data_IF_577667496357
#
_entry.id   IF_577667496357
#
_cell.length_a   1.000
_cell.length_b   1.000
_cell.length_c   1.000
_cell.angle_alpha   90.00
_cell.angle_beta   90.00
_cell.angle_gamma   90.00
#
_symmetry.space_group_name_H-M   'P 1'
#
loop_
_entity.id
_entity.type
_entity.pdbx_description
1 polymer ?
#
# COMPACT_ATOMS: atom_id res chain seq x y z
N UNK A 1 -0.85 45.08 -1.73
CA UNK A 1 0.49 44.92 -2.78
C UNK A 1 0.77 43.44 -2.12
N UNK A 2 0.51 42.77 -2.51
CA UNK A 2 0.32 41.22 -2.19
C UNK A 2 1.79 40.60 -2.49
N UNK A 3 2.72 40.52 -1.42
CA UNK A 3 4.39 39.98 -1.76
C UNK A 3 3.97 38.71 -2.55
N UNK A 4 4.20 38.62 -3.82
CA UNK A 4 4.48 37.54 -4.66
C UNK A 4 5.75 36.35 -3.52
N UNK A 5 5.11 35.89 -3.02
CA UNK A 5 6.02 34.32 -2.55
C UNK A 5 6.88 33.41 -3.26
N UNK A 6 8.20 33.58 -3.15
CA UNK A 6 8.92 33.03 -4.15
C UNK A 6 8.76 31.60 -4.14
N UNK A 7 8.43 31.54 -5.78
CA UNK A 7 7.60 29.99 -5.87
C UNK A 7 9.19 29.52 -6.03
N UNK A 8 9.44 28.66 -5.57
CA UNK A 8 10.65 28.14 -5.94
C UNK A 8 10.74 26.80 -6.58
N UNK A 9 11.58 27.12 -7.73
CA UNK A 9 11.81 26.50 -9.19
C UNK A 9 11.00 24.92 -8.52
N UNK A 10 10.17 24.39 -9.39
CA UNK A 10 9.99 23.18 -9.11
C UNK A 10 10.92 21.91 -9.24
N UNK A 11 10.49 20.76 -8.24
CA UNK A 11 12.17 20.07 -7.88
C UNK A 11 12.26 19.27 -9.10
N UNK A 12 13.35 18.19 -9.05
CA UNK A 12 14.21 17.74 -10.64
C UNK A 12 13.51 16.62 -10.83
N UNK A 13 12.71 15.95 -9.69
CA UNK A 13 12.14 15.12 -9.44
C UNK A 13 10.95 14.89 -8.01
N UNK A 14 10.38 14.36 -8.09
CA UNK A 14 9.44 14.36 -6.80
C UNK A 14 8.51 13.27 -6.93
N UNK A 15 7.47 12.89 -5.96
CA UNK A 15 6.30 11.96 -5.41
C UNK A 15 6.00 13.27 -4.38
N UNK A 16 4.26 13.56 -5.07
CA UNK A 16 3.38 14.92 -4.48
C UNK A 16 2.48 13.45 -4.17
N UNK A 17 2.26 13.89 -2.78
CA UNK A 17 1.12 12.88 -2.00
C UNK A 17 0.23 13.78 -2.04
N UNK A 18 -1.32 13.86 -1.71
CA UNK A 18 -2.60 14.62 -1.55
C UNK A 18 -2.89 14.09 -0.80
N UNK A 19 -2.63 14.40 0.66
CA UNK A 19 -3.08 14.14 1.59
C UNK A 19 -5.03 14.24 1.99
N UNK A 20 -5.81 15.25 1.36
CA UNK A 20 -6.79 15.65 0.93
C UNK A 20 -7.85 14.36 0.62
N UNK A 21 -6.94 13.81 -0.50
CA UNK A 21 -7.25 12.84 -1.49
C UNK A 21 -7.31 10.95 -0.78
N UNK A 22 -6.17 10.66 -0.04
CA UNK A 22 -6.81 10.19 1.49
C UNK A 22 -7.71 10.32 2.13
N UNK A 23 -7.61 11.35 2.45
CA UNK A 23 -8.96 11.79 3.37
C UNK A 23 -10.02 11.45 2.74
N UNK A 24 -10.33 11.95 1.41
CA UNK A 24 -11.56 11.63 0.65
C UNK A 24 -11.61 10.03 0.16
N UNK A 25 -11.05 9.40 0.51
CA UNK A 25 -10.40 7.97 0.19
C UNK A 25 -11.05 7.29 1.09
N UNK A 26 -10.79 7.26 2.40
CA UNK A 26 -10.55 6.98 3.45
C UNK A 26 -12.45 6.54 3.70
N UNK A 27 -12.80 7.85 3.68
CA UNK A 27 -14.62 8.26 3.66
C UNK A 27 -15.08 7.68 2.74
N UNK A 28 -15.30 7.80 1.65
CA UNK A 28 -15.32 6.78 0.85
C UNK A 28 -15.83 5.60 1.10
N UNK A 29 -14.35 4.73 1.42
CA UNK A 29 -14.51 3.34 1.93
C UNK A 29 -15.00 3.19 3.06
N UNK A 30 -15.04 4.17 4.30
CA UNK A 30 -15.91 4.08 5.24
C UNK A 30 -17.42 3.99 5.65
N UNK A 31 -18.06 4.81 4.35
CA UNK A 31 -19.67 5.00 3.94
C UNK A 31 -19.76 3.86 3.37
N UNK A 32 -19.03 2.96 1.93
CA UNK A 32 -19.43 1.88 1.83
C UNK A 32 -19.09 0.55 2.18
N UNK A 33 -18.57 0.29 3.60
CA UNK A 33 -18.09 -0.96 4.20
C UNK A 33 -19.58 -0.66 5.69
N UNK A 34 -19.63 0.82 5.85
CA UNK A 34 -20.19 0.67 7.38
C UNK A 34 -21.54 -0.25 7.44
N UNK A 35 -21.83 -0.60 8.89
CA UNK A 35 -20.95 -0.55 10.28
C UNK A 35 -19.85 -0.85 10.68
N UNK A 36 -18.91 -1.79 9.64
CA UNK A 36 -17.59 -2.15 9.93
C UNK A 36 -17.05 -1.11 10.02
N UNK A 37 -15.89 -1.15 11.07
CA UNK A 37 -14.55 -0.41 11.38
C UNK A 37 -13.73 -0.59 10.39
N UNK A 38 -12.96 0.75 10.38
CA UNK A 38 -11.93 0.42 9.43
C UNK A 38 -10.60 0.79 9.76
N UNK A 39 -9.54 -0.22 9.52
CA UNK A 39 -8.07 -0.58 9.74
C UNK A 39 -7.55 0.34 8.62
N UNK A 40 -6.63 1.17 8.59
CA UNK A 40 -5.94 1.69 7.29
C UNK A 40 -4.40 1.14 7.40
N UNK A 41 -4.49 0.17 6.06
CA UNK A 41 -2.91 -0.41 5.76
C UNK A 41 -2.12 0.51 5.52
N UNK A 42 -0.78 0.64 6.72
CA UNK A 42 0.41 1.67 6.00
C UNK A 42 1.83 1.21 6.44
N UNK A 43 1.54 0.12 6.20
CA UNK A 43 3.00 -1.08 5.88
C UNK A 43 3.62 -0.42 4.64
N UNK A 44 4.85 -0.89 4.38
CA UNK A 44 5.91 -0.46 3.26
C UNK A 44 5.87 1.20 3.67
N UNK A 45 6.30 1.53 4.41
CA UNK A 45 6.15 3.63 4.29
C UNK A 45 4.37 3.93 3.65
N UNK A 46 3.40 3.31 4.12
CA UNK A 46 2.31 3.83 3.31
C UNK A 46 2.51 3.35 1.82
N UNK A 47 2.75 2.20 1.38
CA UNK A 47 2.75 1.90 -0.01
C UNK A 47 3.82 3.25 -1.05
N UNK A 48 4.62 2.93 -0.66
CA UNK A 48 5.54 4.28 -0.83
C UNK A 48 5.35 5.84 -0.59
N UNK A 49 3.98 6.51 0.22
CA UNK A 49 3.40 7.36 0.10
C UNK A 49 3.86 8.24 1.14
N UNK A 50 4.33 7.80 2.80
CA UNK A 50 4.78 8.11 3.85
C UNK A 50 3.97 7.37 5.57
N UNK A 51 4.14 6.68 5.42
CA UNK A 51 3.44 6.21 7.17
C UNK A 51 3.17 7.19 7.73
N UNK A 52 3.56 8.25 8.61
CA UNK A 52 3.21 9.02 9.52
C UNK A 52 1.98 10.01 8.78
N UNK A 53 2.48 10.46 8.08
CA UNK A 53 1.45 11.90 7.07
C UNK A 53 -0.16 10.94 6.72
N UNK A 54 0.39 9.72 6.05
CA UNK A 54 -0.79 9.20 5.97
C UNK A 54 -1.61 8.77 6.83
N UNK A 55 -1.18 7.92 7.96
CA UNK A 55 -1.56 7.04 9.15
C UNK A 55 -2.50 8.44 9.51
N UNK A 56 -1.61 9.98 10.19
CA UNK A 56 -2.73 11.05 10.42
C UNK A 56 -3.88 11.31 9.79
N UNK A 57 -3.58 11.28 8.36
CA UNK A 57 -4.70 11.91 7.62
C UNK A 57 -5.58 10.70 7.27
N UNK A 58 -5.88 9.51 7.56
CA UNK A 58 -6.34 8.45 7.19
C UNK A 58 -6.95 8.46 8.93
N UNK A 59 -6.79 8.59 9.82
CA UNK A 59 -6.76 8.66 11.23
C UNK A 59 -8.01 9.80 11.46
N UNK A 60 -7.81 11.18 10.98
CA UNK A 60 -8.30 12.09 10.71
C UNK A 60 -9.82 11.86 9.81
N UNK A 61 -9.49 10.99 8.98
CA UNK A 61 -10.53 10.80 7.64
C UNK A 61 -11.81 9.76 8.73
N UNK A 62 -11.71 9.39 9.69
CA UNK A 62 -12.11 8.17 10.37
C UNK A 62 -11.80 6.82 10.26
N UNK A 63 -10.79 6.25 9.79
CA UNK A 63 -10.06 5.33 10.03
C UNK A 63 -9.94 5.02 11.87
N UNK A 64 -10.43 3.89 12.39
CA UNK A 64 -10.22 3.72 13.49
C UNK A 64 -8.94 3.00 14.47
N UNK A 65 -8.07 1.98 13.09
CA UNK A 65 -7.38 0.74 13.18
C UNK A 65 -5.87 1.30 11.87
N UNK A 66 -4.98 1.00 12.49
CA UNK A 66 -3.76 1.37 11.89
C UNK A 66 -3.47 -0.24 11.50
N UNK A 67 -2.53 -0.72 10.43
CA UNK A 67 -2.37 -1.98 10.19
C UNK A 67 -0.72 -2.00 9.39
N UNK A 68 0.26 -2.16 9.87
CA UNK A 68 1.54 -2.53 9.38
C UNK A 68 1.63 -3.77 9.40
N UNK A 69 2.90 -4.50 8.97
CA UNK A 69 3.49 -5.53 8.39
C UNK A 69 4.30 -5.68 9.81
N UNK A 70 5.03 -4.77 9.73
CA UNK A 70 6.65 -5.00 11.09
C UNK A 70 6.29 -4.03 12.37
N UNK A 71 7.10 -4.64 13.00
CA UNK A 71 7.02 -3.97 14.38
C UNK A 71 7.51 -2.71 14.56
N UNK A 72 9.00 -3.12 13.47
CA UNK A 72 9.88 -1.98 13.25
C UNK A 72 8.68 -0.19 12.69
N UNK A 73 7.79 -0.92 12.16
CA UNK A 73 6.83 0.28 11.00
C UNK A 73 6.10 0.66 12.33
N UNK A 74 5.24 -0.24 13.80
CA UNK A 74 4.69 0.28 14.35
C UNK A 74 5.51 0.72 15.47
N UNK A 75 6.96 1.02 15.71
CA UNK A 75 7.65 1.63 16.56
C UNK A 75 7.22 3.19 15.84
N UNK A 76 7.73 3.61 14.10
CA UNK A 76 8.27 4.57 13.67
C UNK A 76 7.07 5.58 13.80
N UNK A 77 5.55 4.65 13.84
CA UNK A 77 4.69 5.40 13.89
C UNK A 77 4.32 5.80 15.62
N UNK A 78 4.41 4.76 16.37
CA UNK A 78 4.41 5.19 17.79
C UNK A 78 5.40 6.54 18.32
N UNK A 79 6.33 6.33 17.80
CA UNK A 79 7.42 7.48 17.94
C UNK A 79 7.20 8.82 17.39
N UNK A 80 5.92 8.63 16.41
CA UNK A 80 5.38 10.22 15.76
C UNK A 80 4.04 10.44 16.90
N UNK A 81 3.77 10.19 17.94
CA UNK A 81 2.98 10.45 18.97
C UNK A 81 1.31 10.12 17.92
N UNK A 82 1.41 8.53 17.23
CA UNK A 82 0.12 8.08 16.89
C UNK A 82 -0.33 7.21 17.87
N UNK A 83 -1.25 7.72 18.58
CA UNK A 83 -1.92 6.06 19.66
C UNK A 83 -2.97 5.31 19.77
N UNK A 84 -3.54 5.56 18.24
CA UNK A 84 -4.53 4.50 17.74
C UNK A 84 -3.98 3.30 17.67
N UNK A 85 -5.23 1.97 17.84
CA UNK A 85 -5.28 0.91 17.76
C UNK A 85 -4.53 0.71 16.88
N UNK A 86 -3.22 -0.33 16.66
CA UNK A 86 -2.27 -0.45 15.77
C UNK A 86 -1.70 -2.10 15.67
N UNK A 87 -2.05 -2.96 14.72
CA UNK A 87 -1.30 -3.97 14.36
C UNK A 87 -0.49 -4.29 13.65
N UNK A 88 0.48 -5.01 14.19
CA UNK A 88 1.34 -5.66 13.41
C UNK A 88 1.57 -7.13 13.35
N UNK A 89 1.57 -7.66 12.30
CA UNK A 89 1.45 -9.54 11.94
C UNK A 89 2.88 -9.76 11.31
N UNK A 90 4.00 -9.62 10.42
CA UNK A 90 4.83 -9.85 10.51
C UNK A 90 6.15 -10.15 11.34
N UNK A 91 6.40 -11.29 11.85
CA UNK A 91 7.26 -11.24 13.14
C UNK A 91 8.61 -12.22 12.57
N UNK A 92 9.75 -11.61 13.00
CA UNK A 92 10.83 -12.46 12.88
C UNK A 92 11.00 -13.57 14.04
N UNK A 93 11.10 -14.54 13.97
CA UNK A 93 11.15 -15.84 14.73
C UNK A 93 11.97 -15.96 15.95
N UNK A 94 12.80 -14.75 16.23
CA UNK A 94 14.01 -13.93 17.16
C UNK A 94 13.56 -13.31 17.42
N UNK A 95 12.07 -12.61 17.31
CA UNK A 95 12.16 -10.78 17.38
C UNK A 95 11.94 -11.19 19.12
N UNK A 96 11.99 -10.25 19.41
CA UNK A 96 11.83 -9.26 20.77
C UNK A 96 10.59 -8.75 20.77
N UNK A 97 9.55 -9.23 21.59
CA UNK A 97 8.39 -8.46 21.54
C UNK A 97 7.99 -7.56 22.87
N UNK A 98 8.66 -7.88 23.61
CA UNK A 98 9.02 -7.04 24.59
C UNK A 98 8.29 -5.23 24.40
N UNK A 99 9.53 -4.39 23.90
CA UNK A 99 9.10 -3.12 23.25
C UNK A 99 8.14 -2.76 22.74
N UNK A 100 7.59 -3.70 21.74
CA UNK A 100 6.02 -3.97 21.32
C UNK A 100 4.74 -3.73 22.27
N UNK A 101 5.05 -4.56 22.94
CA UNK A 101 4.00 -4.65 24.29
C UNK A 101 3.71 -3.56 25.30
N UNK A 102 5.61 -2.93 25.61
CA UNK A 102 5.44 -1.50 26.18
C UNK A 102 4.81 -0.77 25.91
N UNK A 103 4.70 -0.94 24.14
CA UNK A 103 4.25 0.42 23.63
C UNK A 103 2.94 0.39 23.09
N UNK A 104 2.03 -0.42 23.58
CA UNK A 104 0.79 -0.65 23.51
C UNK A 104 0.60 -0.76 21.33
N UNK A 105 1.47 -1.92 21.33
CA UNK A 105 1.10 -2.90 19.53
C UNK A 105 0.60 -4.19 20.05
N UNK A 106 -0.61 -4.04 19.02
CA UNK A 106 -1.09 -5.57 18.50
C UNK A 106 -0.39 -6.44 17.85
N UNK A 107 -0.37 -7.86 18.54
CA UNK A 107 0.63 -8.54 17.56
C UNK A 107 -0.04 -9.52 17.02
N UNK A 108 -0.18 -10.06 15.46
CA UNK A 108 -0.31 -10.44 14.65
C UNK A 108 -0.26 -12.29 15.00
N UNK A 109 -0.56 -13.02 16.05
CA UNK A 109 -0.04 -14.41 16.02
C UNK A 109 -0.37 -15.80 15.38
N UNK A 110 0.14 -16.23 14.53
CA UNK A 110 0.44 -17.17 13.44
C UNK A 110 0.59 -18.46 13.59
N UNK A 111 1.07 -18.75 14.29
CA UNK A 111 1.27 -20.05 14.96
C UNK A 111 1.64 -20.15 16.87
N UNK A 112 1.20 -21.41 17.14
CA UNK A 112 1.64 -21.43 18.44
C UNK A 112 2.96 -21.23 19.48
N UNK A 113 3.82 -21.22 18.55
CA UNK A 113 5.43 -20.55 19.13
C UNK A 113 5.68 -19.64 19.12
N UNK A 114 4.66 -18.63 18.34
CA UNK A 114 4.87 -16.92 18.04
C UNK A 114 4.10 -16.72 19.95
N UNK A 115 2.68 -17.47 19.72
CA UNK A 115 1.60 -17.03 21.34
C UNK A 115 2.66 -17.27 22.56
N UNK A 116 3.05 -18.56 22.39
CA UNK A 116 4.30 -18.37 23.69
C UNK A 116 5.41 -17.67 23.90
N UNK A 117 5.86 -17.43 22.49
CA UNK A 117 6.96 -15.96 22.79
C UNK A 117 6.73 -15.06 23.31
N UNK A 118 5.21 -14.29 22.85
CA UNK A 118 4.48 -12.99 22.89
C UNK A 118 4.20 -13.45 24.31
N UNK A 119 3.77 -14.35 25.32
CA UNK A 119 3.68 -14.55 26.66
C UNK A 119 4.61 -14.36 27.48
N UNK A 120 6.01 -14.83 27.36
CA UNK A 120 6.88 -14.77 27.87
C UNK A 120 7.44 -13.63 27.51
N UNK A 121 7.68 -12.77 26.54
CA UNK A 121 7.93 -11.63 26.50
C UNK A 121 6.64 -10.52 27.63
N UNK A 122 5.71 -10.67 27.11
CA UNK A 122 4.86 -10.45 28.31
C UNK A 122 4.85 -10.26 29.53
N UNK A 123 5.72 -11.74 30.35
CA UNK A 123 5.71 -11.86 31.31
C UNK A 123 7.00 -11.17 31.81
N UNK A 124 8.40 -10.97 30.79
CA UNK A 124 9.28 -10.04 31.25
C UNK A 124 9.18 -8.80 31.64
N UNK A 125 7.83 -7.93 30.89
CA UNK A 125 7.95 -6.55 30.83
C UNK A 125 6.56 -6.49 31.73
N UNK A 126 6.31 -7.63 32.14
CA UNK A 126 5.19 -7.56 33.51
C UNK A 126 3.64 -6.86 33.03
N UNK A 127 3.49 -6.83 31.87
CA UNK A 127 2.24 -6.04 30.88
C UNK A 127 1.75 -7.22 30.01
N UNK A 128 0.47 -7.35 30.00
CA UNK A 128 -0.48 -8.27 29.36
C UNK A 128 -0.35 -8.26 27.51
N UNK A 129 0.30 -8.98 26.71
CA UNK A 129 -0.20 -8.89 25.48
C UNK A 129 -1.15 -8.67 24.83
N UNK A 130 -1.53 -7.51 23.86
CA UNK A 130 -2.99 -8.20 23.26
C UNK A 130 -2.64 -8.55 22.00
N UNK A 131 -3.24 -9.19 21.48
CA UNK A 131 -3.26 -10.45 19.91
C UNK A 131 -4.23 -10.43 19.25
N UNK A 132 -4.12 -10.58 18.10
CA UNK A 132 -5.33 -10.79 16.91
C UNK A 132 -4.69 -12.54 16.39
N UNK A 133 -5.41 -13.40 16.83
CA UNK A 133 -5.18 -14.22 16.28
C UNK A 133 -5.49 -14.94 14.98
N UNK A 134 -4.42 -15.45 13.99
CA UNK A 134 -4.60 -15.33 12.43
C UNK A 134 -4.50 -17.20 12.14
N UNK A 135 -5.46 -17.03 11.65
CA UNK A 135 -6.54 -18.48 11.05
C UNK A 135 -5.69 -18.41 9.69
N UNK A 136 -5.25 -19.58 9.28
CA UNK A 136 -5.09 -19.68 7.35
C UNK A 136 -6.34 -20.38 7.04
N UNK A 137 -6.92 -19.87 6.14
CA UNK A 137 -8.22 -20.17 5.44
C UNK A 137 -7.96 -20.51 4.39
N UNK A 138 -7.14 -20.56 3.65
CA UNK A 138 -6.69 -21.17 2.42
C UNK A 138 -5.42 -20.29 1.60
N UNK A 139 -5.29 -19.11 2.33
CA UNK A 139 -4.26 -18.02 1.49
C UNK A 139 -3.14 -19.34 1.11
N UNK A 140 -2.62 -20.35 2.42
CA UNK A 140 -1.21 -20.63 2.41
C UNK A 140 -0.25 -19.81 2.93
N UNK A 141 -0.10 -18.79 3.39
CA UNK A 141 0.95 -17.67 3.64
C UNK A 141 1.63 -17.85 5.28
N UNK A 142 0.13 -17.41 5.91
CA UNK A 142 1.03 -17.42 7.29
C UNK A 142 -0.57 -17.24 8.27
N UNK A 143 -0.92 -17.70 9.26
CA UNK A 143 -1.94 -18.52 9.60
C UNK A 143 -1.18 -19.34 10.53
N UNK A 144 -2.71 -20.14 11.35
CA UNK A 144 -2.68 -21.30 12.03
C UNK A 144 -2.90 -21.85 11.29
N UNK A 145 -2.94 -23.45 10.86
CA UNK A 145 -3.51 -24.00 9.83
C UNK A 145 -4.34 -24.45 10.50
N UNK A 146 -5.79 -25.05 9.79
CA UNK A 146 -7.19 -25.45 10.36
C UNK A 146 -7.04 -26.35 11.68
N UNK A 147 -6.36 -27.26 11.23
CA UNK A 147 -6.06 -28.68 11.96
C UNK A 147 -5.68 -28.44 13.46
N UNK A 148 -4.44 -27.32 13.32
CA UNK A 148 -3.99 -26.67 14.42
C UNK A 148 -4.96 -25.99 15.36
N UNK A 149 -5.85 -24.90 14.54
CA UNK A 149 -6.12 -24.56 15.44
C UNK A 149 -7.15 -24.29 16.81
N UNK A 150 -7.76 -25.34 16.81
CA UNK A 150 -8.35 -25.94 17.76
C UNK A 150 -7.94 -25.58 19.51
N UNK A 151 -6.75 -26.03 18.91
CA UNK A 151 -5.06 -26.10 19.96
C UNK A 151 -4.71 -25.00 20.16
N UNK A 152 -4.97 -23.89 19.67
CA UNK A 152 -3.97 -22.62 19.40
C UNK A 152 -5.48 -21.77 20.41
N UNK A 153 -6.65 -21.64 20.15
CA UNK A 153 -7.74 -21.06 20.28
C UNK A 153 -7.50 -21.69 21.80
N UNK A 154 -7.79 -22.81 22.43
CA UNK A 154 -7.94 -23.34 23.68
C UNK A 154 -6.74 -22.68 24.70
N UNK A 155 -5.55 -23.05 23.93
CA UNK A 155 -4.19 -22.13 24.75
C UNK A 155 -4.08 -21.21 25.00
N UNK A 156 -4.56 -19.91 24.00
CA UNK A 156 -5.05 -18.59 24.23
C UNK A 156 -6.17 -18.47 25.21
N UNK A 157 -7.20 -19.13 25.19
CA UNK A 157 -8.52 -18.69 25.97
C UNK A 157 -7.52 -18.88 27.51
N UNK A 158 -6.54 -20.64 27.91
CA UNK A 158 -6.08 -20.49 28.77
C UNK A 158 -5.40 -19.49 29.70
N UNK A 159 -4.17 -18.56 28.45
CA UNK A 159 -3.56 -17.45 28.80
C UNK A 159 -4.51 -16.29 28.77
N UNK A 160 -5.46 -16.03 28.00
CA UNK A 160 -6.44 -14.97 28.33
C UNK A 160 -6.98 -15.00 30.18
N UNK A 161 -6.91 -16.25 30.83
CA UNK A 161 -8.16 -16.36 31.52
C UNK A 161 -7.13 -16.47 32.80
N UNK A 162 -5.82 -16.34 32.23
CA UNK A 162 -4.30 -16.52 33.57
C UNK A 162 -3.77 -14.73 32.99
N UNK A 163 -4.52 -13.87 32.85
CA UNK A 163 -4.48 -12.45 32.77
C UNK A 163 -2.71 -12.17 31.92
N UNK A 164 -2.48 -13.16 31.18
CA UNK A 164 -1.54 -12.93 30.68
C UNK A 164 -1.17 -12.76 29.20
N UNK A 165 -2.37 -12.58 28.49
CA UNK A 165 -2.59 -11.97 27.11
C UNK A 165 -4.42 -11.45 27.07
N UNK A 166 -4.36 -10.41 25.81
CA UNK A 166 -6.27 -10.16 25.93
C UNK A 166 -5.76 -10.52 24.20
N UNK A 167 -6.89 -11.79 24.01
CA UNK A 167 -7.17 -12.13 22.62
C UNK A 167 -7.99 -10.39 21.76
N UNK A 168 -7.49 -9.84 21.35
CA UNK A 168 -8.40 -8.68 20.95
C UNK A 168 -9.12 -8.73 19.46
N UNK A 169 -8.59 -9.69 18.74
CA UNK A 169 -8.75 -9.89 17.07
C UNK A 169 -8.57 -11.13 17.08
N UNK A 170 -9.79 -11.76 16.01
CA UNK A 170 -9.41 -12.75 15.15
C UNK A 170 -9.46 -12.27 13.66
N UNK A 171 -8.21 -13.01 12.69
CA UNK A 171 -8.41 -12.61 11.54
C UNK A 171 -7.82 -14.03 10.33
N UNK A 172 -7.93 -13.13 9.47
CA UNK A 172 -7.27 -14.14 7.86
C UNK A 172 -7.67 -13.00 7.13
N UNK A 173 -7.20 -13.73 5.85
CA UNK A 173 -7.14 -13.01 4.87
C UNK A 173 -7.48 -13.48 3.64
N UNK A 174 -8.53 -13.15 2.63
CA UNK A 174 -8.92 -13.81 1.40
C UNK A 174 -7.70 -13.62 0.44
N UNK A 175 -8.01 -14.62 -0.13
CA UNK A 175 -7.14 -14.65 -1.86
C UNK A 175 -7.57 -13.68 -2.57
N UNK A 176 -9.07 -13.71 -3.04
CA UNK A 176 -10.07 -12.70 -3.77
C UNK A 176 -9.73 -13.46 -5.17
N UNK A 177 -10.03 -14.87 -5.29
CA UNK A 177 -9.74 -15.62 -6.37
C UNK A 177 -11.11 -15.57 -7.26
N UNK A 178 -12.05 -16.50 -6.59
CA UNK A 178 -13.23 -16.81 -7.28
C UNK A 178 -14.40 -16.67 -5.93
N UNK A 179 -15.69 -16.26 -6.60
CA UNK A 179 -16.54 -16.12 -5.49
C UNK A 179 -16.81 -17.95 -4.76
N UNK A 180 -16.40 -18.94 -5.53
CA UNK A 180 -16.54 -20.08 -4.59
C UNK A 180 -15.52 -20.21 -3.64
N UNK A 181 -14.54 -19.61 -4.26
CA UNK A 181 -13.24 -20.12 -3.36
C UNK A 181 -13.19 -18.96 -1.88
N UNK A 182 -13.73 -17.74 -2.40
CA UNK A 182 -13.57 -17.07 -1.57
C UNK A 182 -14.90 -16.97 -0.39
N UNK A 183 -16.15 -18.06 -0.30
CA UNK A 183 -16.78 -18.15 -0.10
C UNK A 183 -16.82 -19.29 0.87
N UNK A 184 -15.91 -20.01 0.22
CA UNK A 184 -14.98 -21.40 1.29
C UNK A 184 -14.04 -20.62 2.17
N UNK A 185 -13.43 -19.78 1.70
CA UNK A 185 -12.38 -19.00 3.05
C UNK A 185 -13.36 -17.99 4.00
N UNK A 186 -14.46 -18.02 3.63
CA UNK A 186 -15.09 -17.38 4.67
C UNK A 186 -15.75 -18.27 5.29
N UNK A 187 -16.76 -19.46 5.04
CA UNK A 187 -17.49 -20.30 5.46
C UNK A 187 -15.97 -21.00 6.71
N UNK A 188 -14.81 -21.26 6.23
CA UNK A 188 -13.87 -21.50 7.15
C UNK A 188 -13.20 -20.50 8.28
N UNK A 189 -13.72 -19.28 8.14
CA UNK A 189 -12.93 -18.49 9.02
C UNK A 189 -14.53 -18.20 9.95
N UNK A 190 -15.58 -18.59 9.59
CA UNK A 190 -16.54 -18.60 10.67
C UNK A 190 -17.03 -19.96 11.52
N UNK A 191 -16.27 -20.60 10.76
CA UNK A 191 -16.16 -22.06 11.41
C UNK A 191 -15.02 -21.75 12.89
N UNK A 192 -13.75 -21.36 12.17
CA UNK A 192 -12.63 -21.05 13.36
C UNK A 192 -13.30 -19.65 14.53
N UNK A 193 -14.18 -18.79 14.24
CA UNK A 193 -14.99 -18.27 15.14
C UNK A 193 -15.51 -18.80 16.23
N UNK A 194 -16.65 -19.71 15.42
CA UNK A 194 -17.71 -20.47 16.08
C UNK A 194 -16.47 -21.34 17.27
N UNK A 195 -15.24 -21.52 17.18
CA UNK A 195 -14.21 -23.14 17.40
C UNK A 195 -13.38 -21.94 18.82
N UNK A 196 -13.09 -20.71 18.49
CA UNK A 196 -12.39 -19.52 19.32
C UNK A 196 -13.59 -19.37 20.50
N UNK A 197 -14.83 -19.01 20.40
CA UNK A 197 -16.18 -18.87 20.96
C UNK A 197 -16.12 -19.69 22.04
N UNK A 198 -16.35 -20.96 21.42
CA UNK A 198 -16.88 -21.73 22.51
C UNK A 198 -15.67 -22.17 23.29
N UNK A 199 -14.47 -21.96 22.69
CA UNK A 199 -13.28 -21.66 23.47
C UNK A 199 -13.01 -21.02 25.11
N UNK A 200 -13.96 -19.98 24.70
CA UNK A 200 -14.56 -19.09 25.97
C UNK A 200 -14.10 -17.54 25.42
N UNK A 201 -13.09 -17.34 24.65
CA UNK A 201 -12.78 -16.17 23.56
C UNK A 201 -13.49 -15.14 23.22
N UNK A 202 -13.49 -14.15 23.92
CA UNK A 202 -14.64 -12.84 23.34
C UNK A 202 -13.74 -11.62 22.48
N UNK A 203 -13.23 -12.06 21.45
CA UNK A 203 -12.39 -11.29 20.55
C UNK A 203 -13.29 -10.03 20.64
N UNK A 204 -12.81 -8.08 20.43
CA UNK A 204 -13.27 -7.01 20.19
C UNK A 204 -13.67 -6.82 18.50
N UNK A 205 -12.81 -7.49 17.87
CA UNK A 205 -12.77 -7.69 16.63
C UNK A 205 -12.66 -8.68 15.95
N UNK A 206 -13.58 -9.34 14.73
CA UNK A 206 -13.46 -10.46 13.66
C UNK A 206 -13.20 -9.62 12.25
N UNK A 207 -11.57 -9.53 11.88
CA UNK A 207 -11.30 -9.03 10.18
C UNK A 207 -11.13 -10.20 9.24
N UNK A 208 -11.92 -9.74 8.12
CA UNK A 208 -11.73 -10.84 7.07
C UNK A 208 -11.00 -10.08 5.46
N UNK A 209 -12.23 -9.12 5.70
CA UNK A 209 -11.82 -8.71 4.15
C UNK A 209 -10.65 -7.37 4.04
N UNK A 210 -9.60 -7.40 3.16
CA UNK A 210 -8.91 -6.81 2.83
C UNK A 210 -9.76 -5.58 1.36
N UNK A 211 -9.28 -4.41 1.00
CA UNK A 211 -9.99 -3.80 0.15
C UNK A 211 -10.89 -4.49 -0.79
N UNK A 212 -10.44 -5.41 -1.46
CA UNK A 212 -11.48 -6.05 -2.55
C UNK A 212 -12.59 -6.81 -1.78
N UNK A 213 -12.10 -7.63 -1.08
CA UNK A 213 -12.66 -7.92 -0.30
C UNK A 213 -14.45 -6.98 0.77
N UNK A 214 -13.76 -6.22 0.67
CA UNK A 214 -14.21 -5.27 1.76
C UNK A 214 -15.90 -4.56 0.98
N UNK A 215 -14.87 -4.11 -0.62
CA UNK A 215 -16.03 -3.33 -1.72
C UNK A 215 -17.23 -4.69 -2.21
N UNK A 216 -16.53 -6.12 -2.38
CA UNK A 216 -17.36 -6.96 -3.38
C UNK A 216 -17.90 -7.87 -2.54
N UNK A 217 -17.23 -8.43 -1.11
CA UNK A 217 -18.03 -9.39 -0.45
C UNK A 217 -18.69 -8.85 1.23
N UNK A 218 -19.79 -8.34 0.83
CA UNK A 218 -20.73 -7.51 2.23
C UNK A 218 -20.46 -8.50 3.56
N UNK A 219 -20.19 -10.04 3.50
CA UNK A 219 -20.59 -10.79 4.23
C UNK A 219 -19.21 -11.03 5.00
N UNK A 220 -17.93 -10.58 3.89
CA UNK A 220 -16.38 -10.58 4.54
C UNK A 220 -16.19 -9.34 5.51
N UNK A 221 -17.07 -8.12 5.85
CA UNK A 221 -16.98 -7.21 6.52
C UNK A 221 -16.47 -7.44 8.40
N UNK A 222 -17.50 -8.49 8.30
CA UNK A 222 -17.31 -9.01 9.92
C UNK A 222 -17.50 -7.42 10.85
N UNK A 223 -16.43 -7.04 11.83
CA UNK A 223 -16.33 -5.81 12.63
C UNK A 223 -15.62 -5.22 11.86
N UNK A 224 -14.71 -5.39 11.08
CA UNK A 224 -13.54 -4.24 10.87
C UNK A 224 -12.46 -4.84 9.35
N UNK A 225 -12.90 -3.80 8.77
CA UNK A 225 -12.05 -4.35 7.05
C UNK A 225 -10.46 -3.89 7.34
N UNK A 226 -10.07 -4.15 6.37
CA UNK A 226 -8.43 -3.85 6.62
C UNK A 226 -8.20 -3.06 4.95
N UNK A 227 -8.37 -1.57 5.26
CA UNK A 227 -8.57 -0.69 4.04
C UNK A 227 -6.89 -0.52 3.68
N UNK A 228 -6.34 -1.19 2.47
CA UNK A 228 -4.69 -0.83 1.97
C UNK A 228 -5.17 0.24 0.54
N UNK A 229 -4.80 -1.09 -0.49
CA UNK A 229 -4.66 -0.07 -1.70
C UNK A 229 -5.66 1.20 -2.23
N UNK A 230 -7.35 1.00 -1.92
CA UNK A 230 -7.77 1.43 -1.85
C UNK A 230 -7.54 3.10 -1.18
N UNK A 231 -7.60 3.46 0.44
CA UNK A 231 -7.07 4.49 0.47
C UNK A 231 -6.01 5.20 -0.74
N UNK A 232 -5.21 4.69 -1.18
CA UNK A 232 -4.13 5.04 -2.12
C UNK A 232 -4.69 5.53 -3.35
N UNK A 233 -5.91 5.54 -3.55
CA UNK A 233 -6.85 5.64 -4.83
C UNK A 233 -6.25 4.86 -6.42
N UNK A 234 -6.36 4.10 -5.58
CA UNK A 234 -5.90 1.93 -6.93
C UNK A 234 -6.41 1.38 -6.56
N UNK A 235 -7.41 1.05 -7.61
CA UNK A 235 -8.54 -0.21 -7.38
C UNK A 235 -7.73 -1.53 -7.57
N UNK A 236 -8.35 -2.51 -6.03
CA UNK A 236 -8.18 -3.75 -5.78
C UNK A 236 -8.68 -4.59 -6.89
N UNK A 237 -8.66 -4.12 -8.30
CA UNK A 237 -9.30 -5.29 -9.13
C UNK A 237 -8.59 -5.31 -10.87
N UNK A 238 -8.46 -6.37 -11.25
CA UNK A 238 -7.81 -6.65 -12.20
C UNK A 238 -9.07 -6.84 -13.21
N UNK A 239 -9.89 -6.24 -13.44
CA UNK A 239 -11.07 -6.11 -14.37
C UNK A 239 -11.23 -5.18 -15.13
N UNK A 240 -10.65 -3.80 -15.38
CA UNK A 240 -10.55 -2.52 -15.70
C UNK A 240 -11.37 -1.74 -14.73
N UNK A 241 -12.05 -1.80 -13.42
CA UNK A 241 -12.51 -1.04 -13.27
C UNK A 241 -11.57 0.26 -12.52
N UNK A 242 -11.62 1.44 -12.44
CA UNK A 242 -11.06 2.45 -12.23
C UNK A 242 -11.10 3.30 -11.18
N UNK A 243 -9.91 4.24 -10.30
CA UNK A 243 -10.45 4.90 -9.08
C UNK A 243 -11.78 5.72 -9.30
N UNK A 244 -12.01 6.54 -10.54
CA UNK A 244 -13.19 6.98 -10.32
C UNK A 244 -14.61 6.12 -10.62
N UNK A 245 -14.64 4.74 -10.42
CA UNK A 245 -15.97 4.11 -10.92
C UNK A 245 -15.75 3.93 -9.16
N UNK A 246 -14.84 3.79 -8.42
CA UNK A 246 -15.00 3.75 -6.77
C UNK A 246 -15.42 4.89 -5.96
N UNK A 247 -15.59 5.99 -6.75
CA UNK A 247 -15.25 7.31 -6.18
C UNK A 247 -13.82 7.55 -5.59
N UNK A 248 -13.07 7.04 -5.89
CA UNK A 248 -11.42 7.12 -5.04
C UNK A 248 -11.14 8.23 -6.27
N UNK A 249 -9.89 8.33 -5.40
CA UNK A 249 -9.15 9.50 -6.28
C UNK A 249 -7.52 9.07 -5.86
N UNK A 250 -6.89 9.06 -7.43
CA UNK A 250 -5.23 8.67 -6.85
C UNK A 250 -4.59 9.64 -6.16
N UNK A 251 -3.89 9.02 -5.06
CA UNK A 251 -3.08 9.90 -3.85
C UNK A 251 -1.29 10.42 -4.42
N UNK A 252 -1.02 9.31 -5.19
CA UNK A 252 0.42 10.05 -5.84
C UNK A 252 0.21 10.46 -7.04
N UNK A 253 1.51 11.80 -7.46
CA UNK A 253 1.51 12.01 -8.52
C UNK A 253 2.88 11.94 -8.42
N UNK A 254 3.68 11.19 -9.56
CA UNK A 254 5.39 10.86 -9.74
C UNK A 254 5.17 11.80 -10.82
N UNK A 255 6.23 12.92 -10.43
CA UNK A 255 6.82 13.69 -11.47
C UNK A 255 8.13 14.07 -11.82
N UNK A 256 8.71 15.07 -12.54
CA UNK A 256 10.07 15.49 -12.82
C UNK A 256 9.81 16.81 -14.00
N UNK A 257 11.04 16.76 -14.40
CA UNK A 257 11.22 18.11 -15.29
C UNK A 257 11.84 17.21 -16.07
N UNK A 258 12.14 17.54 -17.67
CA UNK A 258 12.50 17.18 -19.05
C UNK A 258 14.41 17.59 -18.15
N UNK A 259 15.00 16.95 -18.41
CA UNK A 259 16.28 17.11 -18.44
C UNK A 259 17.08 17.53 -19.41
N UNK A 260 16.98 17.06 -20.80
CA UNK A 260 16.99 17.39 -21.99
C UNK A 260 16.74 17.22 -23.14
N UNK A 261 16.87 17.85 -24.10
CA UNK A 261 15.67 17.77 -25.49
C UNK A 261 16.98 17.75 -26.33
N UNK A 262 17.28 16.51 -27.25
CA UNK A 262 17.69 16.68 -29.02
C UNK A 262 17.07 16.05 -29.71
N UNK A 263 17.51 16.56 -30.67
CA UNK A 263 16.72 16.49 -32.20
C UNK A 263 17.68 15.24 -32.63
N UNK A 264 17.60 14.22 -33.42
CA UNK A 264 17.87 12.98 -34.10
C UNK A 264 17.66 12.83 -35.28
N UNK A 265 18.58 12.08 -36.03
CA UNK A 265 17.95 11.79 -37.34
C UNK A 265 17.47 10.12 -37.26
N UNK A 266 16.69 9.83 -38.65
CA UNK A 266 16.22 8.16 -38.71
C UNK A 266 17.78 7.21 -38.92
N UNK A 267 17.68 6.52 -38.44
CA UNK A 267 18.34 5.18 -37.92
C UNK A 267 19.07 5.05 -36.84
N UNK A 268 19.06 6.15 -36.42
CA UNK A 268 19.58 6.45 -34.85
C UNK A 268 19.45 5.77 -33.57
N UNK A 269 19.97 4.94 -32.56
CA UNK A 269 19.63 4.34 -31.67
C UNK A 269 18.98 4.67 -30.31
N UNK A 270 18.51 4.23 -29.58
CA UNK A 270 18.19 5.24 -28.64
C UNK A 270 18.52 3.96 -27.34
N UNK A 271 19.46 4.93 -25.92
CA UNK A 271 19.62 3.28 -24.82
C UNK A 271 20.28 2.82 -25.07
N UNK A 272 20.27 1.75 -24.25
CA UNK A 272 21.37 0.62 -24.09
C UNK A 272 20.73 -0.31 -24.89
N UNK A 273 21.56 -0.75 -25.76
CA UNK A 273 21.62 -2.27 -26.77
C UNK A 273 21.03 -1.53 -27.97
N UNK A 274 20.49 -0.54 -28.33
CA UNK A 274 19.33 0.50 -29.63
C UNK A 274 18.15 -0.45 -29.81
N UNK A 275 17.31 -0.89 -28.75
CA UNK A 275 16.29 -1.74 -29.25
C UNK A 275 15.34 -0.91 -29.54
N UNK A 276 15.11 0.41 -29.59
CA UNK A 276 14.71 1.31 -30.35
C UNK A 276 15.51 2.18 -31.36
N UNK A 277 14.71 2.34 -32.39
CA UNK A 277 16.00 3.23 -33.42
C UNK A 277 14.86 4.42 -34.52
N UNK A 278 15.08 5.49 -34.39
CA UNK A 278 14.12 6.34 -35.16
C UNK A 278 13.92 5.68 -36.47
N UNK A 279 12.84 6.18 -36.89
CA UNK A 279 12.60 5.77 -38.51
C UNK A 279 12.46 7.35 -39.15
N UNK A 280 11.95 8.29 -38.29
CA UNK A 280 12.08 9.42 -39.05
C UNK A 280 12.54 10.86 -37.89
N UNK A 281 12.97 11.86 -38.34
CA UNK A 281 13.46 12.87 -37.70
C UNK A 281 12.84 12.83 -36.89
N UNK A 282 13.25 13.15 -35.55
CA UNK A 282 12.44 13.23 -34.17
C UNK A 282 13.12 13.81 -32.80
N UNK A 283 12.35 14.48 -32.28
CA UNK A 283 13.17 14.82 -31.04
C UNK A 283 13.05 14.10 -29.83
N UNK A 284 14.11 13.99 -28.75
CA UNK A 284 13.96 12.97 -27.78
C UNK A 284 13.64 14.18 -26.40
N UNK A 285 13.09 13.38 -25.84
CA UNK A 285 13.05 14.38 -24.32
C UNK A 285 13.64 13.26 -23.55
N UNK A 286 14.76 13.89 -22.35
CA UNK A 286 15.55 12.57 -21.26
C UNK A 286 14.83 12.97 -20.19
N UNK A 287 14.08 12.37 -19.20
CA UNK A 287 13.58 12.12 -18.24
C UNK A 287 14.60 11.66 -17.00
N UNK A 288 14.44 12.25 -16.02
CA UNK A 288 15.54 12.28 -14.74
C UNK A 288 15.23 11.17 -14.05
N UNK A 289 14.47 10.09 -14.39
CA UNK A 289 14.35 9.23 -13.57
C UNK A 289 14.57 7.95 -13.99
N UNK A 290 15.01 6.87 -13.22
CA UNK A 290 15.10 5.71 -13.91
C UNK A 290 15.07 4.28 -12.62
N UNK A 291 15.26 3.00 -12.93
CA UNK A 291 14.91 2.34 -11.76
C UNK A 291 15.68 2.21 -10.36
N UNK A 292 16.66 2.93 -10.21
CA UNK A 292 17.24 3.17 -8.92
C UNK A 292 16.33 4.17 -8.21
N UNK A 293 15.35 5.08 -9.19
CA UNK A 293 14.06 5.48 -8.03
C UNK A 293 13.22 4.91 -8.48
N UNK A 294 12.54 3.74 -8.21
CA UNK A 294 11.80 2.64 -8.87
C UNK A 294 11.10 2.59 -10.08
N UNK A 295 12.09 3.15 -10.53
CA UNK A 295 11.34 2.77 -12.69
C UNK A 295 11.13 1.35 -13.00
N UNK A 296 10.23 0.61 -13.16
CA UNK A 296 10.56 -0.67 -13.70
C UNK A 296 11.16 -0.76 -14.61
N UNK A 297 12.03 -1.49 -14.86
CA UNK A 297 13.06 -1.69 -16.34
C UNK A 297 12.31 -2.45 -17.28
N UNK A 298 11.17 -3.20 -16.67
CA UNK A 298 10.25 -4.08 -18.08
C UNK A 298 9.31 -3.24 -18.37
N UNK A 299 8.94 -1.67 -17.93
CA UNK A 299 8.34 -1.14 -18.80
C UNK A 299 9.00 0.19 -19.97
N UNK A 300 10.66 -0.59 -20.63
CA UNK A 300 11.08 -0.24 -21.19
C UNK A 300 10.49 -0.97 -22.78
N UNK A 301 9.96 0.75 -23.48
CA UNK A 301 9.54 0.17 -24.54
C UNK A 301 7.46 -0.31 -24.37
N UNK A 302 7.52 0.18 -23.08
CA UNK A 302 5.90 0.07 -23.04
C UNK A 302 5.35 0.99 -22.02
N UNK A 303 6.09 1.65 -21.14
CA UNK A 303 5.28 3.03 -20.66
C UNK A 303 5.36 4.12 -21.23
N UNK A 304 4.39 4.93 -21.01
CA UNK A 304 4.15 6.25 -21.34
C UNK A 304 4.70 7.43 -20.04
N UNK A 305 4.35 8.42 -20.69
CA UNK A 305 4.16 9.33 -19.61
C UNK A 305 3.27 10.40 -20.21
N UNK A 306 3.14 11.92 -19.29
CA UNK A 306 2.46 12.79 -19.63
C UNK A 306 3.77 14.00 -19.92
N UNK A 307 3.74 14.69 -21.07
CA UNK A 307 4.40 15.75 -21.43
C UNK A 307 3.85 16.81 -21.97
N UNK A 308 3.70 18.53 -21.79
CA UNK A 308 3.33 18.64 -22.44
C UNK A 308 1.96 18.75 -23.15
N UNK A 309 1.09 18.39 -22.31
CA UNK A 309 -0.41 18.28 -22.91
C UNK A 309 -0.55 16.76 -23.70
N UNK A 310 0.20 16.09 -23.89
CA UNK A 310 0.53 14.50 -24.37
C UNK A 310 0.84 13.45 -23.84
N UNK A 311 0.53 12.13 -24.44
CA UNK A 311 0.99 10.98 -23.71
C UNK A 311 2.14 10.95 -24.74
N UNK A 312 3.09 10.38 -24.65
CA UNK A 312 4.50 10.07 -24.91
C UNK A 312 4.93 8.57 -24.31
N UNK A 313 5.72 7.37 -25.36
CA UNK A 313 6.09 6.73 -25.31
C UNK A 313 7.46 6.59 -25.08
N UNK A 314 7.63 5.86 -23.83
CA UNK A 314 9.55 5.50 -23.38
C UNK A 314 10.10 4.82 -24.43
N UNK A 315 10.75 5.68 -25.22
CA UNK A 315 12.14 4.95 -26.18
C UNK A 315 12.89 4.40 -25.62
N UNK A 316 13.28 3.08 -26.25
CA UNK A 316 14.40 2.17 -25.80
C UNK A 316 14.56 1.94 -24.33
N UNK A 317 15.84 1.44 -23.62
CA UNK A 317 15.80 0.90 -22.09
C UNK A 317 15.68 2.08 -21.25
N UNK A 318 15.11 1.48 -19.98
CA UNK A 318 15.05 2.60 -19.24
C UNK A 318 15.99 2.10 -18.42
N UNK A 319 16.89 3.24 -18.06
CA UNK A 319 18.69 3.26 -17.42
C UNK A 319 18.21 3.22 -15.68
N UNK A 320 19.39 3.19 -15.05
CA UNK A 320 19.24 3.44 -13.65
C UNK A 320 18.46 4.75 -13.14
N UNK A 321 19.60 6.12 -13.87
CA UNK A 321 18.83 7.35 -13.63
C UNK A 321 18.17 8.12 -14.44
N UNK A 322 17.52 7.76 -15.20
CA UNK A 322 17.00 8.09 -16.77
C UNK A 322 16.32 7.21 -17.66
N UNK A 323 15.38 7.57 -18.06
CA UNK A 323 14.90 6.91 -19.75
C UNK A 323 14.65 8.09 -20.50
N UNK A 324 14.29 7.64 -21.86
CA UNK A 324 14.21 8.54 -23.00
C UNK A 324 12.54 8.51 -23.07
N UNK A 325 12.35 9.87 -23.98
CA UNK A 325 10.96 9.86 -24.78
C UNK A 325 10.59 10.11 -25.98
N UNK A 326 10.00 9.79 -26.84
CA UNK A 326 10.02 10.54 -28.15
C UNK A 326 8.91 11.61 -27.98
N UNK A 327 9.04 12.69 -28.27
CA UNK A 327 8.99 13.96 -28.65
C UNK A 327 7.98 14.46 -30.03
N UNK A 328 8.10 13.63 -30.98
CA UNK A 328 7.75 14.38 -32.48
C UNK A 328 8.62 15.90 -32.75
N UNK A 329 7.74 16.30 -32.87
CA UNK A 329 7.62 17.81 -33.49
C UNK A 329 7.31 18.50 -32.20
N UNK A 330 6.61 18.32 -31.14
CA UNK A 330 6.06 19.40 -30.51
C UNK A 330 6.94 19.80 -29.62
N UNK A 331 6.92 21.15 -28.96
CA UNK A 331 7.44 21.99 -28.36
C UNK A 331 7.67 21.91 -26.98
N UNK A 332 8.61 20.62 -26.81
CA UNK A 332 9.27 20.61 -25.41
C UNK A 332 11.00 20.97 -25.11
N UNK A 333 10.29 21.58 -24.22
CA UNK A 333 11.88 22.30 -23.67
C UNK A 333 12.31 21.57 -22.72
N UNK A 334 13.62 21.64 -22.26
CA UNK A 334 14.12 21.64 -21.32
C UNK A 334 13.64 22.28 -19.86
N UNK A 335 13.68 21.95 -18.72
CA UNK A 335 12.61 22.11 -17.15
C UNK A 335 10.96 22.03 -17.51
N UNK A 336 10.75 21.45 -18.40
CA UNK A 336 8.90 21.38 -18.42
C UNK A 336 8.38 20.05 -17.89
N UNK A 337 7.51 19.88 -17.25
CA UNK A 337 6.97 19.26 -16.61
C UNK A 337 7.07 17.36 -17.24
N UNK A 338 7.29 16.72 -16.29
CA UNK A 338 6.88 14.84 -17.07
C UNK A 338 6.43 14.43 -15.78
N UNK A 339 4.90 13.99 -16.33
CA UNK A 339 4.22 13.46 -15.22
C UNK A 339 4.32 11.47 -15.16
N UNK A 340 4.74 11.26 -14.84
CA UNK A 340 5.37 9.60 -14.73
C UNK A 340 3.83 8.92 -14.90
N UNK A 341 3.19 8.95 -13.59
CA UNK A 341 1.89 8.68 -13.21
C UNK A 341 1.33 9.35 -12.14
N UNK A 342 -0.20 9.38 -12.07
CA UNK A 342 -1.18 10.28 -11.15
C UNK A 342 -2.56 10.26 -12.20
N UNK A 343 -3.20 11.20 -11.56
CA UNK A 343 -4.69 10.99 -11.99
C UNK A 343 -4.78 10.89 -13.04
N UNK A 344 -5.90 10.09 -13.54
CA UNK A 344 -6.06 9.46 -15.02
C UNK A 344 -6.86 10.82 -15.55
N UNK A 345 -8.03 11.60 -14.87
CA UNK A 345 -8.80 12.47 -15.20
C UNK A 345 -8.11 13.60 -15.81
N UNK A 346 -6.46 14.26 -15.34
CA UNK A 346 -5.38 14.73 -15.86
C UNK A 346 -4.85 15.01 -17.32
N UNK A 347 -4.97 13.25 -17.86
CA UNK A 347 -4.70 12.97 -19.19
C UNK A 347 -3.21 12.18 -18.74
N UNK A 348 -2.69 12.63 -17.19
CA UNK A 348 -1.19 11.55 -16.87
C UNK A 348 -2.21 9.60 -17.07
N UNK A 349 -0.79 8.87 -17.39
CA UNK A 349 -0.95 7.59 -17.12
C UNK A 349 -1.23 7.37 -15.15
N UNK A 350 -2.46 6.47 -15.06
CA UNK A 350 -2.51 5.80 -13.80
C UNK A 350 -1.38 4.84 -13.48
N UNK A 351 -1.31 4.44 -12.03
CA UNK A 351 -0.18 3.59 -11.60
C UNK A 351 -0.39 2.09 -12.16
N UNK A 352 -1.86 2.04 -12.11
CA UNK A 352 -2.02 0.08 -12.81
C UNK A 352 -1.79 0.39 -14.11
N UNK A 353 -1.74 1.68 -15.06
CA UNK A 353 -1.21 1.97 -17.17
C UNK A 353 0.51 1.41 -16.19
N UNK A 354 1.07 1.96 -15.65
CA UNK A 354 2.64 1.57 -15.34
C UNK A 354 3.03 -0.21 -14.65
N UNK A 355 2.20 -0.70 -14.51
CA UNK A 355 2.06 -1.82 -14.03
C UNK A 355 1.86 -3.01 -15.10
N UNK A 356 0.77 -2.56 -15.84
CA UNK A 356 0.80 -3.44 -16.95
C UNK A 356 1.64 -3.37 -18.05
N UNK A 357 2.33 -2.11 -17.97
CA UNK A 357 3.47 -1.70 -19.00
C UNK A 357 4.71 -2.45 -18.44
N UNK A 358 4.94 -2.94 -16.95
CA UNK A 358 6.20 -3.71 -16.36
C UNK A 358 5.55 -5.10 -15.93
N UNK A 359 4.08 -5.77 -16.39
CA UNK A 359 3.84 -6.88 -16.17
C UNK A 359 3.64 -7.13 -14.77
N UNK A 360 3.03 -6.09 -14.11
CA UNK A 360 2.75 -5.95 -12.65
C UNK A 360 1.46 -5.27 -12.26
N UNK A 361 0.89 -5.07 -11.04
CA UNK A 361 0.22 -4.32 -10.50
C UNK A 361 0.76 -2.47 -9.86
N UNK A 362 -0.46 -1.86 -9.67
CA UNK A 362 0.04 -0.61 -9.14
C UNK A 362 -0.02 -0.43 -8.28
N UNK A 363 0.02 -1.76 -6.88
CA UNK A 363 0.75 -1.49 -5.72
C UNK A 363 1.86 -1.56 -6.09
N UNK A 364 2.82 -2.35 -6.72
CA UNK A 364 4.19 -2.58 -6.88
C UNK A 364 5.00 -1.38 -7.14
N UNK A 365 3.81 -0.28 -8.49
CA UNK A 365 4.56 0.86 -8.90
C UNK A 365 4.77 1.79 -7.62
N UNK A 366 3.58 2.01 -6.72
CA UNK A 366 3.70 3.19 -5.86
C UNK A 366 4.49 2.46 -4.51
N UNK A 367 4.77 1.48 -4.34
CA UNK A 367 5.53 0.77 -3.00
C UNK A 367 6.77 1.18 -3.77
N UNK A 368 7.40 0.71 -4.81
CA UNK A 368 9.00 1.04 -5.05
C UNK A 368 9.34 1.76 -5.42
N UNK A 369 8.85 3.49 -5.17
CA UNK A 369 9.45 4.59 -5.50
C UNK A 369 10.35 4.79 -4.43
N UNK A 370 12.04 4.96 -4.92
CA UNK A 370 12.99 4.83 -4.14
C UNK A 370 13.17 6.19 -3.01
N UNK A 371 13.84 6.48 -2.39
CA UNK A 371 13.84 7.52 -1.03
C UNK A 371 15.14 8.42 -2.49
N UNK A 372 15.74 8.32 -2.96
CA UNK A 372 15.95 9.34 -3.80
C UNK A 372 14.92 10.68 -4.30
N UNK A 373 13.37 9.75 -4.54
CA UNK A 373 12.89 10.30 -4.81
C UNK A 373 12.02 11.49 -3.81
N UNK A 374 12.05 12.00 -3.55
CA UNK A 374 11.35 13.19 -2.35
C UNK A 374 10.13 13.02 -2.32
N UNK A 375 9.56 12.85 -0.94
CA UNK A 375 7.57 13.13 -1.17
C UNK A 375 7.48 14.76 -0.85
N UNK A 376 6.34 15.45 -1.16
CA UNK A 376 5.99 16.24 -0.91
C UNK A 376 4.06 16.44 -0.72
N UNK A 377 4.11 16.40 0.85
CA UNK A 377 2.75 16.35 0.91
C UNK A 377 1.58 17.71 1.00
N UNK A 378 0.81 17.70 -0.05
CA UNK A 378 -0.37 18.56 -0.34
C UNK A 378 -1.46 18.33 0.88
N UNK A 379 -1.95 18.99 0.91
CA UNK A 379 -2.98 18.94 2.29
C UNK A 379 -2.17 19.13 3.51
N UNK A 380 -2.57 20.37 4.51
CA UNK A 380 -2.13 20.05 6.23
C UNK A 380 -3.15 19.33 6.94
N UNK A 381 -2.87 19.63 8.37
CA UNK A 381 -3.61 19.41 9.38
C UNK A 381 -5.28 20.33 8.93
#
# INVERSE_FOLDING_TARGET
MTTAADAAAPPFREAVVDLDAVRENVRTLAAAVAPARTMAVVKANAYGHGAVPVARAALSAGAEWLGVADIAEAHALRDAGIDAPLLAWLHDPGADFGPAIARDIDLGVSSREQLEAIVAAAASVGTAARVHLKLDTGLSRSGVAPEHWPGVVARAAELEAAGRLRVRGLFSHLANTSPDEDAAQLAAFELGIAQAEAAGLRAEVRHLASTAGALRLPAARFDLVRIGIGAYGIPPFGDGTTAADLGLRPVMTLRGRVAAVRRIEPGTGVSYGHTWRADRPTNLALVPLGYADGIPRQASGRGEVWIAGARRPVVGRIAMDQFVVDVGEDPVATGDEVVLFGDPQTGAPSADEWGDAADTIGYEIVTRIGARVPRRYLGGA
#
